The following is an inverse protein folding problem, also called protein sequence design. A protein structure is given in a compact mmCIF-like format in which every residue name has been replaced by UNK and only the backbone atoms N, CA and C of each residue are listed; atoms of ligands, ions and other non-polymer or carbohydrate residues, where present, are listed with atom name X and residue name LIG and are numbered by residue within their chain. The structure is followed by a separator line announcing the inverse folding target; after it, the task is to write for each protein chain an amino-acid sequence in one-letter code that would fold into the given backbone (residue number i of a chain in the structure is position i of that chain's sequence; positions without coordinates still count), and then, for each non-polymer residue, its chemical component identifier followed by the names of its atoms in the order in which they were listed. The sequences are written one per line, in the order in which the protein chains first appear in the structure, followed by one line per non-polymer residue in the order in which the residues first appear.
data_IF_867103206874
#
_entry.id   IF_867103206874
#
_cell.length_a   1.000
_cell.length_b   1.000
_cell.length_c   1.000
_cell.angle_alpha   90.00
_cell.angle_beta   90.00
_cell.angle_gamma   90.00
#
_symmetry.space_group_name_H-M   'P 1'
#
loop_
_entity.id
_entity.type
_entity.pdbx_description
1 polymer ?
#
# COMPACT_ATOMS: atom_id res chain seq x y z
N UNK A 1 3.99 -13.21 2.53
CA UNK A 1 3.63 -13.68 3.82
C UNK A 1 2.52 -15.29 3.79
N UNK A 2 2.86 -16.44 3.69
CA UNK A 2 1.78 -17.56 4.42
C UNK A 2 1.13 -17.62 5.13
N UNK A 3 1.42 -17.20 5.96
CA UNK A 3 0.76 -17.24 7.50
C UNK A 3 -0.26 -16.21 7.65
N UNK A 4 -0.48 -14.77 7.15
CA UNK A 4 -0.95 -13.55 6.89
C UNK A 4 -2.20 -14.47 5.76
N UNK A 5 -2.11 -14.68 4.37
CA UNK A 5 -2.66 -15.29 3.61
C UNK A 5 -3.31 -16.47 3.54
N UNK A 6 -3.36 -16.96 5.07
CA UNK A 6 -3.88 -18.52 5.20
C UNK A 6 -4.83 -17.60 6.59
N UNK A 7 -4.72 -16.97 7.06
CA UNK A 7 -5.44 -16.25 8.59
C UNK A 7 -6.16 -15.29 7.83
N UNK A 8 -6.44 -14.68 6.53
CA UNK A 8 -7.18 -14.27 5.96
C UNK A 8 -8.01 -14.84 4.33
N UNK A 9 -8.06 -16.00 4.29
CA UNK A 9 -8.89 -17.05 3.87
C UNK A 9 -8.09 -17.56 2.54
N UNK A 10 -6.96 -17.33 2.52
CA UNK A 10 -6.21 -17.64 0.98
C UNK A 10 -5.84 -19.20 1.44
N UNK A 11 -5.94 -20.46 0.70
CA UNK A 11 -5.56 -21.39 0.19
C UNK A 11 -3.75 -21.51 -0.11
N UNK A 12 -3.25 -21.78 0.64
CA UNK A 12 -1.66 -21.63 0.40
C UNK A 12 -1.23 -23.53 0.40
N UNK A 13 -0.69 -24.01 -0.65
CA UNK A 13 -0.82 -25.11 -0.71
C UNK A 13 0.35 -25.57 -2.21
N UNK A 14 1.33 -26.31 -2.16
CA UNK A 14 1.97 -26.65 -3.29
C UNK A 14 1.13 -26.49 -4.51
N UNK A 15 -0.20 -27.22 -4.67
CA UNK A 15 -1.15 -27.71 -5.91
C UNK A 15 -1.59 -26.18 -5.88
N UNK A 16 -2.11 -25.40 -5.05
CA UNK A 16 -2.95 -23.76 -5.13
C UNK A 16 -2.20 -22.98 -4.25
N UNK A 17 -2.01 -21.94 -4.90
CA UNK A 17 -1.58 -20.96 -4.20
C UNK A 17 -2.07 -19.38 -4.26
N UNK A 18 -3.45 -19.15 -3.55
CA UNK A 18 -4.42 -18.00 -4.06
C UNK A 18 -3.64 -16.79 -3.92
N UNK A 19 -2.49 -16.91 -3.32
CA UNK A 19 -1.67 -15.25 -3.55
C UNK A 19 -1.29 -15.13 -5.09
N UNK A 20 -1.71 -15.96 -6.04
CA UNK A 20 -0.93 -15.18 -7.28
C UNK A 20 -2.58 -14.90 -8.41
N UNK A 21 -3.60 -15.38 -7.49
CA UNK A 21 -4.88 -15.28 -8.02
C UNK A 21 -5.30 -13.68 -7.43
N UNK A 22 -5.60 -13.02 -8.61
CA UNK A 22 -6.14 -11.30 -8.30
C UNK A 22 -7.10 -11.48 -7.30
N UNK A 23 -8.56 -11.77 -7.80
CA UNK A 23 -9.46 -11.84 -6.86
C UNK A 23 -9.37 -12.09 -5.46
N UNK A 24 -9.10 -12.84 -4.97
CA UNK A 24 -9.24 -13.49 -3.51
C UNK A 24 -7.77 -12.79 -2.91
N UNK A 25 -6.77 -12.41 -4.09
CA UNK A 25 -5.53 -11.84 -2.97
C UNK A 25 -5.97 -10.62 -2.70
N UNK A 26 -6.48 -9.65 -3.71
CA UNK A 26 -7.22 -8.73 -3.33
C UNK A 26 -8.36 -8.29 -1.79
N UNK A 27 -9.36 -9.67 -2.20
CA UNK A 27 -9.88 -9.49 -0.91
C UNK A 27 -9.35 -9.60 0.51
N UNK A 28 -8.36 -10.42 0.39
CA UNK A 28 -7.52 -10.91 1.46
C UNK A 28 -6.72 -9.48 2.08
N UNK A 29 -6.33 -8.96 1.09
CA UNK A 29 -5.41 -7.86 1.11
C UNK A 29 -5.93 -6.72 1.75
N UNK A 30 -7.42 -6.50 1.39
CA UNK A 30 -8.49 -5.47 1.79
C UNK A 30 -8.86 -5.71 3.07
N UNK A 31 -9.20 -7.48 3.50
CA UNK A 31 -9.10 -7.71 5.00
C UNK A 31 -8.30 -7.34 6.09
N UNK A 32 -7.13 -7.77 5.46
CA UNK A 32 -5.69 -7.71 6.62
C UNK A 32 -5.43 -6.01 6.67
N UNK A 33 -5.59 -5.08 5.53
CA UNK A 33 -5.70 -3.34 5.45
C UNK A 33 -6.54 -3.05 6.81
N UNK A 34 -8.13 -3.45 6.87
CA UNK A 34 -9.00 -3.42 7.74
C UNK A 34 -9.00 -3.68 8.61
N UNK A 35 -8.14 -4.81 9.04
CA UNK A 35 -7.86 -5.25 10.62
C UNK A 35 -6.23 -4.66 10.62
N UNK A 36 -5.80 -4.24 10.12
CA UNK A 36 -4.74 -3.30 10.73
C UNK A 36 -4.89 -1.84 11.05
N UNK A 37 -6.20 -0.97 10.31
CA UNK A 37 -6.32 -0.19 10.23
C UNK A 37 -7.47 0.02 11.57
N UNK A 38 -7.83 -0.66 11.89
CA UNK A 38 -8.79 -0.48 13.60
C UNK A 38 -7.88 -0.84 14.19
N UNK A 39 -6.75 -2.26 14.52
CA UNK A 39 -5.70 -2.38 15.18
C UNK A 39 -4.95 -1.07 15.52
N UNK A 40 -4.40 -0.62 14.67
CA UNK A 40 -4.05 0.87 14.93
C UNK A 40 -4.80 2.15 14.95
N UNK A 41 -5.85 1.78 15.41
CA UNK A 41 -6.82 3.10 16.12
C UNK A 41 -6.73 4.44 14.70
N UNK A 42 -7.00 3.82 13.45
CA UNK A 42 -6.89 4.58 12.79
C UNK A 42 -5.80 5.00 12.19
N UNK A 43 -4.40 4.89 12.35
CA UNK A 43 -2.86 5.50 12.31
C UNK A 43 -2.70 4.88 10.99
N UNK A 44 -2.79 5.88 9.72
CA UNK A 44 -2.43 5.34 8.57
C UNK A 44 -0.45 4.79 8.76
N UNK A 45 -0.12 5.72 9.43
CA UNK A 45 0.91 5.59 9.77
C UNK A 45 1.81 4.06 10.14
N UNK A 46 1.07 3.68 11.07
CA UNK A 46 1.22 2.69 12.00
C UNK A 46 0.62 1.51 11.01
N UNK A 47 -0.45 1.68 10.48
CA UNK A 47 -1.51 0.65 9.47
C UNK A 47 -0.59 -0.04 8.62
N UNK A 48 0.15 1.43 7.45
CA UNK A 48 1.30 1.04 6.18
C UNK A 48 2.37 0.30 7.17
N UNK A 49 3.10 0.61 8.02
CA UNK A 49 4.24 0.34 8.80
C UNK A 49 4.15 -1.49 8.90
N UNK A 50 2.68 -1.61 10.05
CA UNK A 50 2.65 -3.49 9.55
C UNK A 50 2.12 -4.04 9.41
N UNK A 51 1.52 -3.53 7.75
CA UNK A 51 1.48 -4.58 6.46
C UNK A 51 2.90 -4.63 5.72
N UNK A 52 3.58 -3.81 5.98
CA UNK A 52 4.75 -3.63 5.16
C UNK A 52 6.19 -5.08 6.30
N UNK A 53 5.67 -4.23 7.76
CA UNK A 53 7.07 -5.07 8.77
C UNK A 53 5.73 -6.32 9.18
N UNK A 54 4.86 -6.38 9.47
CA UNK A 54 4.08 -7.27 10.06
C UNK A 54 3.48 -6.48 11.93
N UNK A 55 2.11 -6.77 12.16
CA UNK A 55 2.08 -6.28 13.18
C UNK A 55 2.74 -6.12 14.57
N UNK A 56 2.59 -7.52 14.76
CA UNK A 56 3.66 -8.01 15.66
C UNK A 56 5.05 -6.96 16.14
N UNK A 57 5.48 -6.95 14.43
CA UNK A 57 6.89 -5.74 15.14
C UNK A 57 6.47 -4.45 15.53
N UNK A 58 5.64 -4.01 14.27
CA UNK A 58 5.20 -2.31 15.01
C UNK A 58 4.64 -2.52 16.49
N UNK A 59 3.88 -3.42 16.92
CA UNK A 59 3.63 -3.38 17.94
C UNK A 59 4.35 -3.94 19.02
N UNK A 60 5.63 -4.68 18.77
CA UNK A 60 7.48 -4.07 19.55
C UNK A 60 8.06 -3.53 19.63
N UNK A 61 7.74 -2.23 18.81
CA UNK A 61 8.20 -1.12 18.42
C UNK A 61 7.69 -0.09 19.17
N UNK A 62 6.73 -0.13 19.30
CA UNK A 62 5.47 0.62 20.01
C UNK A 62 5.68 0.61 21.39
N UNK A 63 6.11 -0.86 22.44
CA UNK A 63 6.01 -1.04 23.58
C UNK A 63 7.78 -0.20 23.68
N UNK A 64 8.55 -0.28 22.93
CA UNK A 64 10.10 -0.11 23.25
C UNK A 64 10.01 1.20 23.55
N UNK A 65 9.29 2.24 22.37
CA UNK A 65 9.43 3.49 22.71
C UNK A 65 8.74 4.18 23.31
N UNK A 66 7.94 3.39 23.80
CA UNK A 66 6.87 3.97 24.98
C UNK A 66 5.70 4.77 24.54
N UNK A 67 5.57 4.74 23.12
CA UNK A 67 5.01 6.05 22.19
C UNK A 67 4.55 4.86 20.72
N UNK A 68 3.09 5.67 20.52
CA UNK A 68 2.74 5.35 18.75
C UNK A 68 3.20 6.57 17.93
N UNK A 69 3.73 7.38 18.28
CA UNK A 69 4.15 8.29 17.14
C UNK A 69 5.24 7.56 16.69
N UNK A 70 5.24 7.41 15.30
CA UNK A 70 5.68 6.61 14.14
C UNK A 70 7.26 7.09 13.91
N UNK A 71 7.40 8.33 13.95
CA UNK A 71 8.62 8.76 13.94
C UNK A 71 9.74 8.44 14.97
N UNK A 72 9.20 8.35 16.16
CA UNK A 72 10.08 7.34 17.54
C UNK A 72 10.03 6.02 17.33
N UNK A 73 9.27 5.36 16.52
CA UNK A 73 9.55 4.12 15.99
C UNK A 73 10.48 3.68 16.13
N UNK A 74 11.44 2.87 16.47
CA UNK A 74 12.63 1.69 15.54
C UNK A 74 11.97 1.24 15.02
N UNK A 75 11.85 1.21 13.41
CA UNK A 75 11.57 0.41 12.38
C UNK A 75 12.76 0.22 11.41
N UNK A 76 12.41 -0.74 10.64
CA UNK A 76 13.40 -0.96 9.18
C UNK A 76 13.33 0.32 8.85
N UNK A 77 14.32 0.49 8.10
CA UNK A 77 14.56 1.64 6.71
C UNK A 77 13.53 1.39 5.66
N UNK A 78 13.48 -0.32 5.23
CA UNK A 78 12.41 -0.44 4.38
C UNK A 78 10.86 0.12 4.73
N UNK A 79 10.75 -0.25 5.81
CA UNK A 79 8.87 -0.15 6.35
C UNK A 79 9.06 1.31 6.39
N UNK A 80 10.07 2.52 6.65
CA UNK A 80 10.10 4.06 6.49
C UNK A 80 10.06 4.27 5.29
N UNK A 81 10.58 3.45 4.58
CA UNK A 81 10.92 4.12 2.97
C UNK A 81 8.94 3.40 2.00
N UNK A 82 9.08 2.29 2.88
CA UNK A 82 7.13 2.27 2.46
C UNK A 82 6.17 2.91 2.70
N UNK A 83 6.20 3.83 4.33
CA UNK A 83 4.77 4.34 4.41
C UNK A 83 5.61 5.63 3.35
N UNK A 84 6.79 6.30 3.36
CA UNK A 84 7.33 7.67 2.77
C UNK A 84 6.75 7.13 0.89
N UNK A 85 6.68 6.04 0.53
CA UNK A 85 6.53 6.18 -1.17
C UNK A 85 4.67 6.46 -1.13
N UNK A 86 4.13 5.22 0.08
CA UNK A 86 2.49 5.84 -0.64
C UNK A 86 2.12 7.20 -0.58
N UNK A 87 2.62 7.90 0.56
CA UNK A 87 2.54 9.64 0.37
C UNK A 87 2.83 9.77 -0.88
N UNK A 88 4.34 9.48 -1.08
CA UNK A 88 4.52 9.65 -2.61
C UNK A 88 3.78 9.68 -3.88
N UNK A 89 3.34 8.82 -3.99
CA UNK A 89 2.09 8.06 -4.80
C UNK A 89 1.38 8.94 -4.73
N UNK A 90 0.57 9.26 -3.19
CA UNK A 90 -0.53 10.03 -3.21
C UNK A 90 -0.70 11.80 -3.59
N UNK A 91 0.54 11.79 -3.78
CA UNK A 91 1.10 13.52 -4.63
C UNK A 91 1.16 13.29 -5.82
N UNK A 92 1.04 12.31 -6.33
CA UNK A 92 1.41 12.22 -7.86
C UNK A 92 0.04 11.68 -8.50
N UNK A 93 -0.43 10.48 -8.21
CA UNK A 93 -2.18 9.93 -8.32
C UNK A 93 -2.81 10.83 -8.17
N UNK A 94 -3.66 11.58 -9.23
CA UNK A 94 -4.72 12.12 -9.10
C UNK A 94 -5.74 10.90 -8.84
N UNK A 95 -6.18 10.41 -7.32
CA UNK A 95 -6.98 9.52 -7.25
C UNK A 95 -8.58 10.08 -7.56
N UNK A 96 -8.72 11.46 -7.67
CA UNK A 96 -10.42 11.44 -8.39
C UNK A 96 -10.58 11.26 -9.79
N UNK A 97 -9.72 11.24 -10.37
CA UNK A 97 -10.02 10.28 -12.18
C UNK A 97 -9.95 9.29 -11.64
N UNK A 98 -9.97 8.32 -11.00
CA UNK A 98 -9.81 7.10 -10.79
C UNK A 98 -11.28 6.52 -10.12
N UNK A 99 -12.22 7.17 -10.32
CA UNK A 99 -13.51 7.43 -9.76
C UNK A 99 -14.67 7.46 -11.00
N UNK A 100 -13.96 7.08 -12.10
CA UNK A 100 -14.54 6.78 -13.26
C UNK A 100 -14.50 4.95 -13.60
N UNK A 101 -16.46 5.26 -13.79
CA UNK A 101 -17.23 3.91 -13.90
C UNK A 101 -16.25 3.10 -14.99
N UNK A 102 -15.66 2.91 -15.24
CA UNK A 102 -14.75 2.09 -16.17
C UNK A 102 -13.18 2.02 -15.64
N UNK A 103 -12.83 0.64 -15.07
CA UNK A 103 -11.33 0.44 -15.04
C UNK A 103 -11.22 -0.33 -16.41
N UNK A 104 -10.45 0.07 -17.50
CA UNK A 104 -10.47 -0.56 -18.72
C UNK A 104 -8.80 -0.93 -18.32
N UNK A 105 -8.21 -2.19 -17.63
CA UNK A 105 -7.64 -3.08 -17.08
C UNK A 105 -6.70 -2.81 -17.94
N UNK A 106 -6.36 -2.51 -19.28
CA UNK A 106 -5.36 -1.97 -20.54
C UNK A 106 -4.59 -0.48 -20.53
N UNK A 107 -5.64 0.09 -19.74
CA UNK A 107 -5.15 1.49 -19.79
C UNK A 107 -3.82 1.53 -19.68
N UNK A 108 -3.51 0.98 -18.69
CA UNK A 108 -2.21 1.11 -18.55
C UNK A 108 -0.95 0.89 -19.35
N UNK A 109 -1.44 0.01 -20.47
CA UNK A 109 -0.14 -0.05 -21.33
C UNK A 109 -0.68 0.03 -23.03
N UNK A 110 -2.07 0.78 -22.99
CA UNK A 110 -2.64 1.24 -24.20
C UNK A 110 -1.77 2.66 -24.96
N UNK A 111 -1.25 2.72 -26.27
CA UNK A 111 -0.52 3.47 -26.92
C UNK A 111 -1.67 4.39 -27.65
N UNK A 112 -2.09 5.41 -27.01
CA UNK A 112 -2.77 6.58 -27.95
C UNK A 112 -3.82 6.26 -28.67
N UNK A 113 -4.93 7.37 -29.06
CA UNK A 113 -5.55 8.16 -28.17
C UNK A 113 -6.73 8.50 -28.13
N UNK A 114 -7.67 8.85 -26.84
CA UNK A 114 -8.49 9.80 -26.88
C UNK A 114 -8.65 10.86 -26.07
N UNK A 115 -8.91 11.88 -26.70
CA UNK A 115 -9.22 13.14 -26.33
C UNK A 115 -9.52 13.25 -25.23
N UNK A 116 -8.54 14.23 -24.30
CA UNK A 116 -8.80 15.13 -22.92
C UNK A 116 -8.55 14.00 -21.80
N UNK A 117 -7.66 12.63 -21.81
CA UNK A 117 -7.41 12.26 -20.63
C UNK A 117 -5.93 12.52 -20.14
N UNK A 118 -5.76 13.28 -19.42
CA UNK A 118 -4.25 13.90 -17.94
C UNK A 118 -4.35 12.15 -17.83
N UNK A 119 -3.04 12.15 -18.06
CA UNK A 119 -2.80 10.32 -17.72
C UNK A 119 -2.51 10.25 -16.11
N UNK A 120 -3.14 8.85 -15.58
CA UNK A 120 -3.24 9.30 -14.08
C UNK A 120 -2.15 8.81 -13.43
N UNK A 121 -0.75 9.22 -14.03
CA UNK A 121 1.06 9.03 -13.65
C UNK A 121 0.83 9.86 -14.66
N UNK A 122 1.44 10.90 -13.97
CA UNK A 122 2.19 12.35 -14.80
C UNK A 122 4.14 11.46 -14.52
N UNK A 123 4.46 10.90 -15.42
CA UNK A 123 6.10 10.70 -15.86
C UNK A 123 7.05 11.46 -15.79
N UNK A 124 6.35 12.55 -16.09
CA UNK A 124 7.57 13.99 -16.64
C UNK A 124 8.68 14.40 -15.46
N UNK A 125 9.70 15.05 -15.78
CA UNK A 125 10.42 14.31 -14.47
C UNK A 125 10.33 15.80 -13.53
N UNK A 126 9.95 15.12 -12.21
CA UNK A 126 9.66 16.33 -11.29
C UNK A 126 10.53 17.40 -11.09
N UNK A 127 9.87 18.73 -11.09
CA UNK A 127 10.46 19.99 -10.99
C UNK A 127 11.65 19.80 -9.35
N UNK A 128 12.52 20.14 -9.82
CA UNK A 128 14.40 20.22 -9.11
C UNK A 128 13.61 20.65 -7.54
N UNK A 129 14.32 19.15 -6.86
CA UNK A 129 13.25 19.48 -4.86
C UNK A 129 14.17 20.70 -4.62
N UNK A 130 15.20 21.50 -4.97
CA UNK A 130 15.91 22.62 -4.75
C UNK A 130 16.18 23.08 -5.65
N UNK A 131 16.48 24.45 -5.67
CA UNK A 131 16.75 25.48 -6.34
C UNK A 131 17.92 26.34 -5.66
N UNK A 132 19.02 25.76 -6.17
CA UNK A 132 20.52 26.67 -5.93
C UNK A 132 20.53 28.08 -6.27
#
# INVERSE_FOLDING_TARGET
MPATAKRFGLTVDQNLDQRFDIEPSTRAAMQYLSFLYRKFDGDINLTLAAYNAGEGRVQRAINKAGSREFSKLALPNETVHYVRRFYALMSLVDISSLKGNHVDTLWLFASEPSWQQAPLIDLTPLPPLISL
#
